data_IF_185155671351
#
_entry.id   IF_185155671351
#
_cell.length_a   1.000
_cell.length_b   1.000
_cell.length_c   1.000
_cell.angle_alpha   90.00
_cell.angle_beta   90.00
_cell.angle_gamma   90.00
#
_symmetry.space_group_name_H-M   'P 1'
#
loop_
_entity.id
_entity.type
_entity.pdbx_description
1 polymer ?
#
# COMPACT_ATOMS: atom_id res chain seq x y z
N UNK A 1 5.70 -13.77 -10.49
CA UNK A 1 7.53 -14.18 -10.01
C UNK A 1 7.41 -15.54 -9.18
N UNK A 2 7.99 -16.22 -9.96
CA UNK A 2 8.24 -17.99 -8.97
C UNK A 2 9.59 -18.02 -8.69
N UNK A 3 9.77 -18.00 -7.31
CA UNK A 3 11.15 -18.46 -6.97
C UNK A 3 11.69 -19.78 -6.20
N UNK A 4 12.51 -20.60 -7.20
CA UNK A 4 12.21 -22.07 -6.08
C UNK A 4 13.34 -22.19 -5.45
N UNK A 5 12.66 -22.84 -3.89
CA UNK A 5 12.53 -22.76 -2.72
C UNK A 5 13.06 -24.41 -2.13
N UNK A 6 13.73 -24.97 -2.66
CA UNK A 6 13.89 -26.08 -2.59
C UNK A 6 15.17 -26.28 -1.62
N UNK A 7 15.90 -25.57 -1.88
CA UNK A 7 17.18 -25.86 -1.25
C UNK A 7 17.06 -25.26 0.19
N UNK A 8 16.55 -23.67 0.27
CA UNK A 8 16.34 -23.35 1.47
C UNK A 8 15.30 -24.01 2.50
N UNK A 9 14.59 -24.57 1.70
CA UNK A 9 13.33 -25.23 2.44
C UNK A 9 13.98 -26.40 3.25
N UNK A 10 15.28 -26.64 2.74
CA UNK A 10 16.01 -27.80 3.73
C UNK A 10 17.25 -27.22 4.45
N UNK A 11 17.23 -26.07 4.10
CA UNK A 11 18.53 -25.45 5.64
C UNK A 11 18.06 -25.43 6.81
N UNK A 12 18.45 -25.27 7.99
CA UNK A 12 18.28 -24.85 9.29
C UNK A 12 17.38 -23.84 9.14
N UNK A 13 16.35 -24.09 10.34
CA UNK A 13 15.61 -22.11 10.45
C UNK A 13 15.92 -21.30 10.72
N UNK A 14 16.04 -20.00 10.02
CA UNK A 14 17.27 -18.49 10.41
C UNK A 14 17.67 -18.62 9.08
N UNK A 15 18.23 -19.73 8.39
CA UNK A 15 19.03 -19.37 6.95
C UNK A 15 18.01 -18.51 6.18
N UNK A 16 18.45 -17.79 5.62
CA UNK A 16 18.23 -16.88 4.49
C UNK A 16 18.90 -16.76 3.25
N UNK A 17 18.17 -16.65 2.30
CA UNK A 17 18.51 -15.85 0.92
C UNK A 17 18.08 -13.97 0.66
N UNK A 18 18.80 -13.74 -0.07
CA UNK A 18 18.11 -12.19 -0.94
C UNK A 18 18.28 -12.35 -2.56
N UNK A 19 17.18 -12.12 -3.13
CA UNK A 19 16.88 -12.32 -4.39
C UNK A 19 16.83 -10.47 -4.62
N UNK A 20 16.94 -10.01 -5.76
CA UNK A 20 16.58 -8.56 -6.16
C UNK A 20 15.93 -8.64 -7.19
N UNK A 21 14.47 -8.65 -7.66
CA UNK A 21 13.65 -8.16 -8.62
C UNK A 21 14.21 -7.09 -8.96
N UNK A 22 14.24 -7.38 -10.59
CA UNK A 22 14.60 -5.93 -11.62
C UNK A 22 13.82 -6.01 -12.68
N UNK A 23 12.82 -5.50 -12.78
CA UNK A 23 11.73 -5.47 -13.65
C UNK A 23 11.38 -6.83 -14.08
N UNK A 24 10.76 -7.78 -13.07
CA UNK A 24 10.32 -8.77 -13.45
C UNK A 24 8.48 -8.63 -13.24
N UNK A 25 7.70 -9.27 -14.39
CA UNK A 25 6.63 -9.65 -14.69
C UNK A 25 5.87 -10.34 -13.44
N UNK A 26 4.82 -9.58 -12.84
CA UNK A 26 3.99 -10.46 -11.91
C UNK A 26 2.47 -10.65 -12.19
N UNK A 27 1.99 -11.77 -12.81
CA UNK A 27 0.61 -11.84 -13.17
C UNK A 27 -0.51 -12.51 -12.20
N UNK A 28 -1.67 -12.62 -12.06
CA UNK A 28 -3.01 -13.27 -11.66
C UNK A 28 -4.12 -12.84 -12.24
N UNK A 29 -3.87 -14.03 -13.87
CA UNK A 29 -4.76 -13.63 -14.79
C UNK A 29 -6.31 -13.92 -14.50
N UNK A 30 -6.80 -14.37 -13.68
CA UNK A 30 -8.14 -15.02 -12.87
C UNK A 30 -8.73 -13.54 -12.90
N UNK A 31 -7.79 -12.70 -12.58
CA UNK A 31 -8.48 -10.94 -11.96
C UNK A 31 -7.93 -10.05 -13.00
N UNK A 32 -7.06 -10.82 -14.06
CA UNK A 32 -6.47 -9.98 -15.19
C UNK A 32 -5.82 -8.71 -14.24
N UNK A 33 -5.28 -9.48 -13.56
CA UNK A 33 -3.62 -8.33 -12.84
C UNK A 33 -2.49 -8.49 -13.50
N UNK A 34 -1.53 -7.90 -13.82
CA UNK A 34 -0.50 -7.81 -14.27
C UNK A 34 0.30 -6.48 -13.78
N UNK A 35 1.46 -6.72 -13.45
CA UNK A 35 2.50 -5.49 -12.62
C UNK A 35 4.22 -5.89 -13.19
N UNK A 36 4.64 -5.14 -12.93
CA UNK A 36 6.17 -5.04 -13.24
C UNK A 36 6.77 -4.69 -11.90
N UNK A 37 7.62 -5.58 -11.13
CA UNK A 37 8.19 -5.13 -9.46
C UNK A 37 9.80 -5.25 -9.59
N UNK A 38 10.26 -4.14 -8.91
CA UNK A 38 11.83 -4.01 -9.10
C UNK A 38 12.22 -3.54 -7.31
N UNK A 39 12.97 -4.34 -7.00
CA UNK A 39 13.33 -4.21 -5.33
C UNK A 39 13.90 -5.42 -4.83
N UNK A 40 14.62 -5.30 -3.66
CA UNK A 40 15.27 -6.65 -2.82
C UNK A 40 13.92 -7.20 -2.35
N UNK A 41 14.01 -8.49 -2.12
CA UNK A 41 13.24 -9.75 -1.69
C UNK A 41 14.73 -10.63 -0.81
N UNK A 42 13.85 -10.78 0.61
CA UNK A 42 14.81 -11.50 1.55
C UNK A 42 13.42 -12.82 1.77
N UNK A 43 14.15 -14.31 1.57
CA UNK A 43 13.57 -15.12 1.98
C UNK A 43 14.28 -15.84 3.07
N UNK A 44 13.25 -16.42 4.13
CA UNK A 44 13.82 -16.76 5.61
C UNK A 44 13.29 -18.35 5.60
N UNK A 45 14.05 -19.20 5.78
CA UNK A 45 13.94 -20.71 6.55
C UNK A 45 12.75 -20.44 7.50
N UNK A 46 11.92 -20.27 7.93
CA UNK A 46 10.71 -20.64 9.23
C UNK A 46 10.77 -21.80 9.97
N UNK A 47 9.83 -22.03 11.14
CA UNK A 47 9.02 -22.89 11.50
C UNK A 47 8.67 -23.55 10.52
N UNK A 48 7.47 -22.90 10.09
CA UNK A 48 6.16 -23.85 9.17
C UNK A 48 7.05 -23.43 7.38
N UNK A 49 7.66 -22.68 6.93
CA UNK A 49 7.88 -22.90 5.75
C UNK A 49 9.06 -21.53 5.22
N UNK A 50 8.53 -20.71 4.40
CA UNK A 50 9.39 -19.26 4.02
C UNK A 50 8.78 -18.56 4.11
N UNK A 51 9.75 -17.38 5.22
CA UNK A 51 9.25 -16.45 5.62
C UNK A 51 9.74 -15.14 4.42
N UNK A 52 8.85 -14.89 3.90
CA UNK A 52 9.26 -13.32 2.69
C UNK A 52 9.40 -11.92 3.01
N UNK A 53 10.15 -11.18 3.15
CA UNK A 53 10.72 -10.04 3.27
C UNK A 53 10.62 -9.19 2.43
N UNK A 54 10.06 -8.43 2.00
CA UNK A 54 9.89 -7.58 0.16
C UNK A 54 9.90 -5.93 0.85
N UNK A 55 10.31 -5.13 -0.57
CA UNK A 55 10.01 -3.89 -0.23
C UNK A 55 10.18 -3.85 -2.17
N UNK A 56 9.11 -3.41 -2.30
CA UNK A 56 9.17 -3.59 -4.18
C UNK A 56 8.41 -2.04 -4.54
N UNK A 57 9.26 -1.42 -5.39
CA UNK A 57 8.55 -0.59 -6.45
C UNK A 57 7.72 -1.25 -7.87
N UNK A 58 6.58 -0.88 -7.52
CA UNK A 58 5.51 -1.31 -8.99
C UNK A 58 5.69 -0.21 -10.15
N UNK A 59 4.88 -0.74 -11.44
CA UNK A 59 4.65 0.32 -12.03
C UNK A 59 3.33 1.24 -11.74
N UNK A 60 3.23 2.22 -12.01
CA UNK A 60 2.38 3.61 -11.39
C UNK A 60 0.92 3.25 -11.51
N UNK A 61 0.01 3.48 -10.94
CA UNK A 61 -1.08 3.22 -11.15
C UNK A 61 -2.08 4.33 -11.56
N UNK A 62 -2.73 3.72 -12.68
CA UNK A 62 -3.61 5.19 -12.91
C UNK A 62 -4.76 5.46 -12.28
N UNK A 63 -4.57 6.79 -11.02
CA UNK A 63 -5.79 7.09 -10.92
C UNK A 63 -7.04 8.58 -10.91
N UNK A 64 -8.01 8.53 -10.73
CA UNK A 64 -8.57 9.74 -10.97
C UNK A 64 -8.62 10.76 -9.06
N UNK A 65 -8.64 11.62 -9.65
CA UNK A 65 -8.65 12.74 -8.55
C UNK A 65 -9.87 13.31 -7.94
N UNK A 66 -10.02 12.80 -6.55
CA UNK A 66 -11.24 13.09 -6.00
C UNK A 66 -11.65 14.46 -5.96
N UNK A 67 -10.87 15.42 -6.28
CA UNK A 67 -10.80 17.00 -5.89
C UNK A 67 -11.33 17.16 -7.22
N UNK A 68 -10.23 16.88 -8.53
CA UNK A 68 -10.43 17.92 -9.33
C UNK A 68 -11.02 16.98 -10.62
N UNK A 69 -11.32 15.47 -10.42
CA UNK A 69 -11.52 14.58 -11.61
C UNK A 69 -10.72 14.48 -12.84
N UNK A 70 -9.32 14.91 -12.40
CA UNK A 70 -8.40 14.64 -13.45
C UNK A 70 -7.63 13.50 -13.17
N UNK A 71 -7.19 12.80 -14.30
CA UNK A 71 -6.31 11.71 -13.83
C UNK A 71 -5.27 11.97 -13.97
N UNK A 72 -4.37 11.09 -13.06
CA UNK A 72 -3.17 11.39 -12.91
C UNK A 72 -2.39 9.83 -12.59
N UNK A 73 -0.93 9.78 -12.18
CA UNK A 73 -0.24 8.43 -12.30
C UNK A 73 0.36 8.54 -10.46
N UNK A 74 -0.26 7.57 -10.12
CA UNK A 74 0.36 6.91 -8.19
C UNK A 74 1.35 6.51 -8.45
N UNK A 75 2.57 7.04 -7.42
CA UNK A 75 4.02 6.32 -7.35
C UNK A 75 3.51 4.79 -6.71
N UNK A 76 3.52 3.67 -7.13
CA UNK A 76 3.22 1.98 -6.08
C UNK A 76 4.59 1.81 -5.41
N UNK A 77 4.87 1.48 -4.41
CA UNK A 77 5.37 1.19 -3.36
C UNK A 77 4.85 0.11 -2.59
N UNK A 78 5.08 -1.09 -2.19
CA UNK A 78 4.80 -2.06 -1.05
C UNK A 78 6.11 -2.62 -0.40
N UNK A 79 5.73 -2.56 0.90
CA UNK A 79 6.34 -3.63 1.43
C UNK A 79 5.62 -5.07 2.39
N UNK A 80 6.27 -6.16 2.52
CA UNK A 80 5.56 -6.72 3.20
C UNK A 80 6.53 -8.27 3.89
N UNK A 81 5.96 -8.56 4.70
CA UNK A 81 6.25 -9.74 5.56
C UNK A 81 5.27 -10.88 5.30
N UNK A 82 5.65 -11.79 4.92
CA UNK A 82 4.15 -13.06 4.50
C UNK A 82 4.95 -14.28 4.38
N UNK A 83 4.53 -15.51 5.40
CA UNK A 83 4.89 -16.62 5.40
C UNK A 83 3.95 -17.60 4.34
N UNK A 84 4.91 -18.51 3.84
CA UNK A 84 4.47 -19.19 2.74
C UNK A 84 4.54 -20.49 3.30
N UNK A 85 3.62 -21.23 3.86
CA UNK A 85 3.64 -23.04 4.69
C UNK A 85 4.26 -23.93 3.21
N UNK A 86 4.99 -24.68 4.23
CA UNK A 86 5.61 -25.92 2.94
C UNK A 86 4.38 -27.01 3.73
N UNK A 87 3.95 -27.38 2.35
CA UNK A 87 2.46 -28.27 3.06
C UNK A 87 3.55 -29.80 3.68
N UNK A 88 4.92 -29.53 3.38
CA UNK A 88 4.96 -31.14 4.01
C UNK A 88 6.40 -30.76 4.41
N UNK A 89 7.09 -30.84 5.39
CA UNK A 89 8.29 -30.46 6.18
C UNK A 89 9.34 -31.49 5.36
N UNK A 90 10.25 -30.76 4.95
CA UNK A 90 11.47 -31.92 4.01
C UNK A 90 12.27 -32.52 4.66
N UNK A 91 12.42 -32.24 5.96
CA UNK A 91 13.37 -33.32 7.04
C UNK A 91 12.61 -34.08 8.18
N UNK A 92 11.73 -33.55 8.59
CA UNK A 92 10.84 -34.67 9.27
C UNK A 92 9.59 -35.68 8.26
N UNK A 93 9.01 -34.99 7.57
CA UNK A 93 7.75 -35.27 6.88
C UNK A 93 6.59 -35.23 7.21
N UNK A 94 6.52 -34.33 8.35
CA UNK A 94 5.60 -33.93 8.76
C UNK A 94 4.61 -32.97 7.77
N UNK A 95 3.10 -33.51 7.63
CA UNK A 95 2.20 -32.69 7.21
C UNK A 95 1.78 -31.47 7.73
N UNK A 96 1.73 -30.22 7.18
CA UNK A 96 1.33 -28.62 7.53
C UNK A 96 -0.12 -28.97 7.28
N UNK A 97 -0.61 -28.11 8.34
CA UNK A 97 -1.74 -27.53 7.33
C UNK A 97 -1.62 -25.84 7.56
N UNK A 98 -2.05 -25.75 5.92
CA UNK A 98 -2.25 -24.13 5.89
C UNK A 98 -3.59 -23.86 5.79
N UNK A 99 -3.93 -22.75 6.79
CA UNK A 99 -5.64 -22.45 6.06
C UNK A 99 -6.13 -21.39 4.63
N UNK A 100 -7.02 -21.28 4.63
CA UNK A 100 -7.33 -21.06 3.01
C UNK A 100 -6.97 -19.79 2.63
N UNK A 101 -6.27 -18.75 3.50
CA UNK A 101 -6.19 -17.49 3.27
C UNK A 101 -4.89 -17.46 3.71
N UNK A 102 -3.65 -18.36 3.69
CA UNK A 102 -2.05 -18.51 3.74
C UNK A 102 -2.08 -19.05 2.47
N UNK A 103 -0.23 -18.29 2.20
CA UNK A 103 0.12 -18.70 0.97
C UNK A 103 0.80 -19.72 1.23
N UNK A 104 1.44 -20.83 -0.25
CA UNK A 104 1.81 -21.95 0.10
C UNK A 104 2.30 -22.32 -0.56
N UNK A 105 4.39 -22.62 -0.57
CA UNK A 105 4.83 -23.23 -1.53
C UNK A 105 3.95 -24.57 -2.05
N UNK A 106 4.18 -24.62 -3.54
CA UNK A 106 3.96 -25.22 -4.59
C UNK A 106 4.42 -26.78 -4.18
N UNK A 107 3.63 -27.97 -4.99
CA UNK A 107 4.75 -29.30 -4.93
C UNK A 107 5.95 -29.11 -5.54
N UNK A 108 6.49 -28.49 -6.24
CA UNK A 108 7.57 -28.51 -6.96
C UNK A 108 8.64 -27.79 -6.43
N UNK A 109 7.84 -26.50 -5.09
CA UNK A 109 8.72 -25.97 -4.53
C UNK A 109 8.96 -25.03 -4.72
N UNK A 110 8.23 -23.74 -5.50
CA UNK A 110 8.15 -22.98 -5.91
C UNK A 110 7.34 -21.92 -5.16
N UNK A 111 7.55 -20.47 -4.92
CA UNK A 111 7.08 -19.67 -3.64
C UNK A 111 6.13 -18.77 -5.07
N UNK A 112 5.54 -18.33 -5.44
CA UNK A 112 4.73 -17.21 -6.36
C UNK A 112 4.19 -16.27 -5.67
N UNK A 113 4.83 -15.59 -6.13
CA UNK A 113 4.49 -13.62 -5.38
C UNK A 113 3.78 -13.26 -5.96
N UNK A 114 3.28 -13.63 -7.14
CA UNK A 114 2.12 -12.45 -7.84
C UNK A 114 0.82 -12.17 -6.94
N UNK A 115 0.37 -12.82 -6.29
CA UNK A 115 -1.04 -12.88 -5.16
C UNK A 115 -0.49 -12.06 -4.06
N UNK A 116 0.67 -12.10 -3.42
CA UNK A 116 0.97 -11.05 -2.35
C UNK A 116 1.28 -10.00 -3.06
N UNK A 117 2.17 -10.00 -4.29
CA UNK A 117 1.93 -8.30 -4.58
C UNK A 117 0.25 -8.08 -4.94
N UNK A 118 -0.13 -8.48 -5.12
CA UNK A 118 -1.63 -8.01 -5.61
C UNK A 118 -2.38 -7.81 -4.48
N UNK A 119 -2.15 -8.28 -3.76
CA UNK A 119 -3.11 -8.31 -2.53
C UNK A 119 -2.47 -6.49 -1.47
N UNK A 120 -0.81 -6.54 -1.39
CA UNK A 120 -0.45 -5.30 -1.00
C UNK A 120 -0.18 -4.06 -1.74
N UNK A 121 -0.72 -4.29 -2.89
CA UNK A 121 -1.27 -3.08 -3.91
C UNK A 121 -2.34 -2.76 -3.88
N UNK A 122 -3.22 -3.43 -4.13
CA UNK A 122 -4.82 -2.64 -3.49
C UNK A 122 -5.21 -2.21 -2.24
N UNK A 123 -4.02 -2.59 -1.00
CA UNK A 123 -4.27 -2.00 0.24
C UNK A 123 -3.52 -1.17 0.46
N UNK A 124 -2.48 -0.93 -1.04
CA UNK A 124 -1.77 0.10 -0.60
C UNK A 124 -2.09 1.56 -1.38
N UNK A 125 -3.23 1.23 -2.19
CA UNK A 125 -3.99 2.32 -2.56
C UNK A 125 -4.50 2.97 -1.56
N UNK A 126 -4.80 4.87 -1.97
CA UNK A 126 -5.06 5.63 -1.16
C UNK A 126 -6.87 5.85 -0.93
N UNK A 127 -7.01 6.01 0.21
CA UNK A 127 -8.32 5.81 0.42
C UNK A 127 -9.03 7.01 -0.24
N UNK A 128 -8.45 8.25 -0.27
CA UNK A 128 -8.70 9.58 -1.07
C UNK A 128 -7.71 9.87 -1.87
N UNK A 129 -8.29 9.74 -3.09
CA UNK A 129 -6.96 9.79 -4.32
C UNK A 129 -6.89 11.24 -4.77
N UNK A 130 -5.83 12.69 -4.47
CA UNK A 130 -5.68 13.80 -4.39
C UNK A 130 -4.20 13.47 -5.48
N UNK A 131 -4.20 14.00 -6.38
CA UNK A 131 -3.43 14.48 -7.22
C UNK A 131 -2.11 15.15 -6.59
N UNK A 132 -2.19 16.01 -6.19
CA UNK A 132 -1.12 16.79 -6.06
C UNK A 132 -1.87 17.69 -4.28
N UNK A 133 -1.10 18.01 -3.14
CA UNK A 133 -1.13 18.24 -1.63
C UNK A 133 -2.44 19.75 -2.26
N UNK A 134 -2.16 20.94 -3.09
CA UNK A 134 -2.91 22.03 -3.18
C UNK A 134 -3.72 21.83 -4.44
N UNK A 135 -4.06 21.14 -4.07
CA UNK A 135 -5.17 20.67 -5.67
C UNK A 135 -6.62 21.76 -5.18
N UNK A 136 -6.83 22.37 -6.02
CA UNK A 136 -8.31 23.25 -5.66
C UNK A 136 -9.33 22.51 -5.57
N UNK A 137 -9.32 21.93 -6.92
CA UNK A 137 -10.36 20.92 -7.05
C UNK A 137 -11.62 21.79 -7.94
N UNK A 138 -12.77 21.17 -8.26
CA UNK A 138 -13.53 21.57 -8.98
C UNK A 138 -14.47 22.62 -7.99
N UNK A 139 -14.77 24.03 -8.93
CA UNK A 139 -16.24 24.88 -9.01
C UNK A 139 -17.25 24.30 -8.15
N UNK A 140 -17.91 24.03 -7.34
CA UNK A 140 -19.06 23.87 -6.31
C UNK A 140 -20.31 24.22 -7.04
N UNK A 141 -20.16 25.56 -7.72
CA UNK A 141 -21.24 25.90 -8.20
C UNK A 141 -21.34 26.01 -9.86
N UNK A 142 -20.18 26.07 -10.80
CA UNK A 142 -20.43 25.70 -12.50
C UNK A 142 -18.90 24.50 -12.38
N UNK A 143 -18.46 23.89 -11.69
CA UNK A 143 -18.22 22.22 -12.27
C UNK A 143 -16.31 23.12 -12.84
N UNK A 144 -15.87 24.36 -12.77
CA UNK A 144 -14.71 24.87 -13.32
C UNK A 144 -14.10 24.12 -12.63
N UNK A 145 -12.27 23.66 -13.34
CA UNK A 145 -11.26 22.98 -12.16
C UNK A 145 -10.60 24.18 -11.99
N UNK A 146 -10.41 24.59 -10.66
CA UNK A 146 -9.90 25.81 -10.03
C UNK A 146 -8.07 25.36 -10.48
N UNK A 147 -7.60 24.47 -10.83
CA UNK A 147 -6.84 24.57 -10.74
C UNK A 147 -6.18 25.15 -12.22
N UNK A 148 -6.90 25.25 -13.00
CA UNK A 148 -6.82 25.35 -14.29
C UNK A 148 -7.01 27.18 -14.31
N UNK A 149 -8.15 27.98 -14.29
CA UNK A 149 -8.52 29.18 -14.07
C UNK A 149 -9.95 29.06 -13.05
N UNK A 150 -9.57 30.15 -12.74
CA UNK A 150 -10.79 30.73 -11.21
C UNK A 150 -11.97 31.69 -12.11
N UNK A 151 -12.82 31.04 -11.47
CA UNK A 151 -14.18 31.37 -12.67
C UNK A 151 -14.97 32.42 -11.73
N UNK A 152 -14.84 33.15 -10.77
CA UNK A 152 -14.84 34.16 -9.67
C UNK A 152 -16.49 33.99 -8.94
N UNK A 153 -17.01 32.63 -8.71
CA UNK A 153 -17.50 32.63 -7.75
C UNK A 153 -17.08 32.11 -6.71
N UNK A 154 -17.58 32.92 -5.64
CA UNK A 154 -17.28 32.79 -3.88
C UNK A 154 -17.52 31.47 -3.79
N UNK A 155 -16.40 30.70 -2.74
CA UNK A 155 -16.32 29.17 -2.16
C UNK A 155 -18.35 29.58 -1.43
N UNK A 156 -18.61 28.42 -1.36
CA UNK A 156 -19.74 28.26 -0.77
C UNK A 156 -19.54 28.60 0.52
N UNK A 157 -20.59 29.09 1.30
CA UNK A 157 -20.27 29.96 2.85
C UNK A 157 -20.50 28.35 3.74
N UNK A 158 -20.20 28.03 4.96
CA UNK A 158 -20.69 27.56 5.63
C UNK A 158 -22.00 27.21 5.77
N UNK A 159 -22.46 26.02 5.27
CA UNK A 159 -23.53 25.70 5.54
C UNK A 159 -24.55 25.83 6.84
N UNK A 160 -25.81 26.80 6.94
CA UNK A 160 -26.39 27.10 8.33
C UNK A 160 -26.45 26.32 9.16
N UNK A 161 -26.45 25.15 8.94
CA UNK A 161 -27.16 23.81 9.47
C UNK A 161 -26.01 23.59 10.75
N UNK A 162 -24.39 24.02 10.30
CA UNK A 162 -23.46 23.61 10.51
C UNK A 162 -23.18 25.25 11.66
N UNK A 163 -23.69 25.99 11.75
CA UNK A 163 -23.46 27.71 12.12
C UNK A 163 -23.22 27.33 13.85
N UNK A 164 -23.89 26.50 14.24
CA UNK A 164 -23.76 26.21 16.21
C UNK A 164 -22.16 25.81 16.55
N UNK A 165 -21.52 24.93 15.18
CA UNK A 165 -19.97 24.73 15.42
C UNK A 165 -19.20 25.72 15.32
N UNK A 166 -19.41 27.26 14.72
CA UNK A 166 -18.62 27.83 14.29
C UNK A 166 -17.83 28.43 15.44
N UNK A 167 -18.59 28.75 16.91
CA UNK A 167 -18.48 28.97 18.38
C UNK A 167 -17.11 28.19 18.94
N UNK A 168 -17.71 26.60 18.15
CA UNK A 168 -16.24 25.40 18.93
C UNK A 168 -15.11 25.39 18.18
N UNK A 169 -15.21 25.80 17.21
CA UNK A 169 -14.06 26.38 16.21
C UNK A 169 -13.06 26.97 16.15
N UNK A 170 -14.35 28.33 16.83
CA UNK A 170 -12.82 29.63 17.65
C UNK A 170 -12.79 29.02 18.93
N UNK A 171 -13.39 28.51 19.74
CA UNK A 171 -12.21 28.25 21.13
C UNK A 171 -11.33 27.67 20.85
N UNK A 172 -11.55 26.25 19.62
CA UNK A 172 -10.59 25.33 19.34
C UNK A 172 -9.24 26.01 18.49
N UNK A 173 -9.25 26.93 18.10
CA UNK A 173 -7.99 28.03 17.82
C UNK A 173 -7.67 28.76 18.69
N UNK A 174 -8.57 29.47 19.87
CA UNK A 174 -7.99 30.41 20.61
C UNK A 174 -6.86 29.57 21.74
N UNK A 175 -7.38 28.37 21.75
CA UNK A 175 -6.56 27.08 22.89
C UNK A 175 -5.30 26.89 22.27
N UNK A 176 -5.09 26.65 21.37
CA UNK A 176 -3.64 26.54 20.34
C UNK A 176 -2.63 28.07 20.25
N UNK A 177 -2.97 28.58 20.48
CA UNK A 177 -2.75 30.29 20.49
C UNK A 177 -1.95 30.65 22.09
N UNK A 178 -2.66 29.86 22.93
CA UNK A 178 -2.19 30.04 24.66
C UNK A 178 -1.29 28.84 24.77
N UNK A 179 -0.95 27.81 24.09
CA UNK A 179 -0.01 26.64 24.33
C UNK A 179 1.62 27.43 23.94
N UNK A 180 1.14 28.32 22.78
CA UNK A 180 2.85 28.77 22.42
C UNK A 180 3.04 29.55 22.85
N UNK A 181 2.42 30.35 24.02
CA UNK A 181 3.05 31.22 24.16
C UNK A 181 3.29 31.35 25.87
N UNK A 182 3.55 29.93 26.69
CA UNK A 182 3.78 28.92 27.38
C UNK A 182 4.89 28.37 28.01
N UNK A 183 6.43 29.52 27.38
CA UNK A 183 7.85 28.74 27.52
C UNK A 183 8.10 29.66 28.83
N UNK A 184 8.67 29.58 29.96
CA UNK A 184 9.43 30.14 30.60
C UNK A 184 11.02 29.83 30.31
N UNK A 185 11.67 30.70 30.02
CA UNK A 185 13.45 31.44 29.97
C UNK A 185 13.53 31.08 31.63
N UNK A 186 14.54 29.62 31.37
CA UNK A 186 15.06 29.68 32.38
C UNK A 186 16.62 28.98 32.07
#
# INVERSE_FOLDING_TARGET
MLINVATLAQEPIGHSRRYQADGESVSVPEVGFEQTITGPIRLIRSERGILVTASLDLDPVGLMCDRCLEPFEWPMHIEFDEEYVIARDPTTGHRIEADQDEFVVDGSWHLDLSEAVRQYEESALPIQSICRPDCRGLCPTCGQNLNEADCGHAAAGADHRWSSLASLAEQLRGSDEEEQHGAPEA
#
